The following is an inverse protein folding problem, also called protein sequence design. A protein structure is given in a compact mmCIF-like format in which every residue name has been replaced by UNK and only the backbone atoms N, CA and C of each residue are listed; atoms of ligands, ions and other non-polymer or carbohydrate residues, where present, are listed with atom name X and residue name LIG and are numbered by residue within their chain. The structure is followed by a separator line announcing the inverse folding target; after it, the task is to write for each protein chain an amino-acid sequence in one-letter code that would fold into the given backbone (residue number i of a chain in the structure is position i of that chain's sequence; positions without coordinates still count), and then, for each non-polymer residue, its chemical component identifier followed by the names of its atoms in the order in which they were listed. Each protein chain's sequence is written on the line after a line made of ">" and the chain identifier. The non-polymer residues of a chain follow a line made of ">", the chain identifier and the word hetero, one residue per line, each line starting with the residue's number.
data_IF_914303437842
#
_entry.id   IF_914303437842
#
_cell.length_a   1.000
_cell.length_b   1.000
_cell.length_c   1.000
_cell.angle_alpha   90.00
_cell.angle_beta   90.00
_cell.angle_gamma   90.00
#
_symmetry.space_group_name_H-M   'P 1'
#
loop_
_entity.id
_entity.type
_entity.pdbx_description
1 polymer ?
#
# COMPACT_ATOMS: atom_id res chain seq x y z
N UNK A 1 16.34 30.85 50.49
CA UNK A 1 17.32 29.73 49.49
C UNK A 1 16.19 28.75 48.97
N UNK A 2 15.65 28.15 50.03
CA UNK A 2 14.64 27.34 49.88
C UNK A 2 13.31 27.32 48.57
N UNK A 3 12.70 28.64 49.19
CA UNK A 3 11.15 29.48 47.87
C UNK A 3 12.19 29.85 47.16
N UNK A 4 13.62 30.75 46.63
CA UNK A 4 13.81 30.62 45.15
C UNK A 4 13.73 29.50 44.41
N UNK A 5 14.06 28.26 44.98
CA UNK A 5 14.54 27.26 43.64
C UNK A 5 13.08 26.82 43.72
N UNK A 6 12.18 26.62 44.48
CA UNK A 6 10.86 26.39 43.78
C UNK A 6 10.08 27.37 42.79
N UNK A 7 10.21 28.67 42.89
CA UNK A 7 10.10 29.42 41.70
C UNK A 7 10.62 29.16 40.42
N UNK A 8 11.73 28.95 40.60
CA UNK A 8 12.76 28.59 39.00
C UNK A 8 12.27 27.05 38.62
N UNK A 9 12.16 26.06 39.40
CA UNK A 9 11.51 24.83 39.24
C UNK A 9 9.80 24.85 38.56
N UNK A 10 8.76 25.80 38.97
CA UNK A 10 8.00 26.00 38.70
C UNK A 10 7.86 26.53 37.00
N UNK A 11 8.51 27.82 37.30
CA UNK A 11 9.07 28.90 35.87
C UNK A 11 9.57 27.82 34.81
N UNK A 12 10.64 26.94 35.00
CA UNK A 12 10.88 25.48 34.21
C UNK A 12 9.63 24.62 33.54
N UNK A 13 8.81 24.54 34.55
CA UNK A 13 7.57 23.33 34.03
C UNK A 13 6.48 24.06 33.74
N UNK A 14 6.25 25.51 34.03
CA UNK A 14 5.10 26.35 32.91
C UNK A 14 6.01 26.54 31.62
N UNK A 15 7.22 26.77 31.62
CA UNK A 15 7.47 26.91 29.83
C UNK A 15 7.85 25.78 29.45
N UNK A 16 8.13 25.06 29.61
CA UNK A 16 7.78 23.35 29.13
C UNK A 16 6.65 23.00 28.35
N UNK A 17 5.21 23.89 28.93
CA UNK A 17 4.10 24.07 28.62
C UNK A 17 3.56 24.66 27.65
N UNK A 18 4.48 25.95 28.17
CA UNK A 18 3.98 26.98 26.75
C UNK A 18 5.11 26.52 25.32
N UNK A 19 5.73 25.81 25.18
CA UNK A 19 5.93 25.04 24.15
C UNK A 19 5.06 24.08 23.51
N UNK A 20 4.36 23.93 22.79
CA UNK A 20 3.73 23.04 21.93
C UNK A 20 4.72 21.61 21.49
N UNK A 21 4.84 20.82 22.22
CA UNK A 21 5.69 19.51 21.32
C UNK A 21 5.64 19.49 20.19
N UNK A 22 6.42 20.06 19.42
CA UNK A 22 6.04 19.80 17.57
C UNK A 22 5.91 18.72 17.22
N UNK A 23 4.88 18.37 17.51
CA UNK A 23 4.47 16.51 16.79
C UNK A 23 4.81 17.13 15.20
N UNK A 24 6.16 16.66 14.77
CA UNK A 24 6.67 17.37 13.29
C UNK A 24 5.99 15.88 13.23
N UNK A 25 4.68 15.85 12.41
CA UNK A 25 4.26 14.81 11.72
C UNK A 25 5.32 14.63 10.42
N UNK A 26 5.89 13.61 10.79
CA UNK A 26 6.82 13.30 9.70
C UNK A 26 5.88 12.47 8.43
N UNK A 27 5.28 13.12 7.37
CA UNK A 27 5.28 12.64 6.36
C UNK A 27 5.67 11.65 5.32
N UNK A 28 6.06 10.91 5.89
CA UNK A 28 6.51 9.41 4.82
C UNK A 28 5.67 8.77 3.51
N UNK A 29 6.02 9.59 2.52
CA UNK A 29 5.29 8.87 1.07
C UNK A 29 5.85 7.54 0.65
N UNK A 30 5.08 6.94 0.57
CA UNK A 30 5.84 5.29 0.94
C UNK A 30 4.64 5.16 -0.65
N UNK A 31 3.56 4.88 -1.06
CA UNK A 31 2.97 4.15 -1.92
C UNK A 31 1.81 4.80 -2.62
N UNK A 32 1.55 4.33 -4.25
CA UNK A 32 1.26 5.23 -4.76
C UNK A 32 -0.16 4.68 -5.25
N UNK A 33 -0.10 3.51 -5.91
CA UNK A 33 -0.69 2.52 -6.71
C UNK A 33 -0.42 1.31 -7.30
N UNK A 34 -1.57 0.36 -6.65
CA UNK A 34 -1.19 -1.01 -8.19
C UNK A 34 -2.11 -0.76 -8.94
N UNK A 35 -1.98 -1.21 -9.97
CA UNK A 35 -2.64 -0.82 -11.33
C UNK A 35 -2.06 -2.70 -11.91
N UNK A 36 -3.28 -3.32 -12.48
CA UNK A 36 -3.54 -4.43 -12.98
C UNK A 36 -3.63 -4.26 -14.65
N UNK A 37 -2.99 -4.89 -15.33
CA UNK A 37 -2.96 -4.76 -16.97
C UNK A 37 -3.00 -6.32 -17.26
N UNK A 38 -3.69 -6.40 -18.67
CA UNK A 38 -3.67 -7.45 -19.03
C UNK A 38 -2.89 -7.82 -20.15
N UNK A 39 -1.99 -8.69 -20.15
CA UNK A 39 -0.42 -8.73 -21.36
C UNK A 39 -1.62 -8.89 -22.86
N UNK A 40 -0.90 -8.44 -23.57
CA UNK A 40 -1.16 -8.48 -25.20
C UNK A 40 -0.43 -9.31 -26.19
N UNK A 41 0.62 -9.98 -25.28
CA UNK A 41 1.81 -10.97 -25.90
C UNK A 41 2.16 -11.93 -25.12
N UNK A 42 3.26 -12.73 -25.35
CA UNK A 42 3.63 -14.31 -24.71
C UNK A 42 4.35 -13.47 -23.78
N UNK A 43 5.59 -12.11 -24.28
CA UNK A 43 6.45 -12.03 -23.21
C UNK A 43 6.15 -11.13 -22.27
N UNK A 44 4.72 -10.33 -22.23
CA UNK A 44 4.02 -9.23 -21.40
C UNK A 44 4.99 -8.51 -21.95
N UNK A 45 5.30 -7.83 -22.99
CA UNK A 45 6.11 -6.37 -23.47
C UNK A 45 5.53 -5.29 -23.36
N UNK A 46 4.24 -5.90 -24.18
CA UNK A 46 2.86 -5.15 -24.42
C UNK A 46 1.33 -4.91 -23.35
N UNK A 47 0.96 -4.33 -22.99
CA UNK A 47 -0.36 -4.37 -21.90
C UNK A 47 -1.38 -3.71 -22.51
N UNK A 48 -2.56 -3.95 -21.86
CA UNK A 48 -3.53 -3.38 -22.07
C UNK A 48 -4.69 -3.02 -21.13
N UNK A 49 -5.38 -2.48 -20.53
CA UNK A 49 -6.58 -2.53 -19.66
C UNK A 49 -7.15 -3.99 -19.53
N UNK A 50 -7.61 -4.19 -18.37
CA UNK A 50 -8.65 -5.05 -17.93
C UNK A 50 -10.49 -4.48 -17.84
N UNK A 51 -10.92 -5.27 -18.25
CA UNK A 51 -12.26 -4.55 -18.61
C UNK A 51 -13.70 -5.41 -17.81
N UNK A 52 -13.36 -6.74 -18.21
CA UNK A 52 -14.59 -7.62 -17.53
C UNK A 52 -14.06 -9.24 -17.52
N UNK A 53 -13.10 -9.62 -18.32
CA UNK A 53 -12.02 -10.80 -17.92
C UNK A 53 -11.63 -11.34 -16.42
N UNK A 54 -11.97 -10.25 -15.41
CA UNK A 54 -11.52 -10.27 -14.23
C UNK A 54 -12.49 -10.04 -12.92
N UNK A 55 -12.73 -10.71 -11.92
CA UNK A 55 -13.48 -9.66 -11.14
C UNK A 55 -13.23 -10.05 -9.63
N UNK A 56 -12.98 -9.52 -8.54
CA UNK A 56 -12.05 -9.71 -7.30
C UNK A 56 -12.64 -8.52 -6.29
N UNK A 57 -11.34 -8.84 -5.18
CA UNK A 57 -12.16 -7.96 -4.20
C UNK A 57 -10.36 -7.54 -3.87
N UNK A 58 -10.10 -6.48 -3.26
CA UNK A 58 -8.18 -6.09 -2.51
C UNK A 58 -8.58 -5.93 -1.43
N UNK A 59 -8.27 -6.29 -0.33
CA UNK A 59 -8.05 -6.07 0.67
C UNK A 59 -6.78 -5.06 1.44
N UNK A 60 -7.03 -3.92 1.85
CA UNK A 60 -6.14 -2.98 2.09
C UNK A 60 -6.13 -2.80 3.80
N UNK A 61 -5.11 -3.07 4.15
CA UNK A 61 -4.44 -3.02 5.90
C UNK A 61 -4.26 -1.55 6.19
N UNK A 62 -4.94 -0.69 6.47
CA UNK A 62 -4.72 0.44 7.09
C UNK A 62 -4.66 1.04 8.86
N UNK A 63 -3.79 0.15 9.13
CA UNK A 63 -3.41 0.31 10.72
C UNK A 63 -3.55 1.52 11.45
N UNK A 64 -3.08 2.58 10.93
CA UNK A 64 -3.01 4.44 11.22
C UNK A 64 -4.61 4.36 11.73
N UNK A 65 -5.09 3.38 10.55
CA UNK A 65 -6.91 4.27 11.24
C UNK A 65 -7.50 2.60 11.69
N UNK A 66 -6.51 1.73 12.02
CA UNK A 66 -7.15 -0.24 12.46
C UNK A 66 -8.29 -0.14 11.46
N UNK A 67 -8.34 -0.30 10.14
CA UNK A 67 -9.16 -0.53 9.26
C UNK A 67 -8.74 -1.49 8.25
N UNK A 68 -9.45 -2.26 7.60
CA UNK A 68 -9.06 -3.22 6.72
C UNK A 68 -10.80 -2.18 5.27
N UNK A 69 -9.90 -1.95 4.66
CA UNK A 69 -10.79 -1.53 3.25
C UNK A 69 -10.62 -2.41 2.34
N UNK A 70 -11.81 -2.92 1.56
CA UNK A 70 -12.18 -4.27 0.72
C UNK A 70 -12.24 -2.99 -0.63
N UNK A 71 -11.83 -3.22 -1.29
CA UNK A 71 -11.88 -2.76 -3.24
C UNK A 71 -12.54 -3.95 -3.80
N UNK A 72 -13.71 -3.72 -4.49
CA UNK A 72 -14.11 -4.51 -5.18
C UNK A 72 -13.55 -4.21 -6.36
N UNK A 73 -12.82 -5.19 -7.15
CA UNK A 73 -12.31 -5.05 -9.07
C UNK A 73 -14.03 -5.38 -9.82
N UNK A 74 -13.46 -4.65 -10.96
CA UNK A 74 -13.09 -3.54 -11.26
C UNK A 74 -13.60 -2.73 -10.22
N UNK A 75 -12.81 -1.59 -9.87
CA UNK A 75 -11.62 -1.05 -10.72
C UNK A 75 -10.11 -1.98 -10.56
N UNK A 76 -8.98 -1.61 -11.47
CA UNK A 76 -8.44 -2.58 -11.63
C UNK A 76 -6.69 -1.65 -11.05
N UNK A 77 -7.22 -0.45 -11.15
CA UNK A 77 -6.31 0.65 -10.66
C UNK A 77 -6.42 1.09 -8.81
N UNK A 78 -5.80 1.10 -8.05
CA UNK A 78 -6.46 0.96 -6.67
C UNK A 78 -4.86 1.75 -5.75
N UNK A 79 -5.64 2.71 -4.75
CA UNK A 79 -4.61 2.82 -3.90
C UNK A 79 -3.74 1.60 -2.88
N UNK A 80 -2.74 1.66 -2.15
CA UNK A 80 -2.07 1.04 -1.50
C UNK A 80 -1.45 1.35 -0.22
N UNK A 81 -1.71 0.81 1.00
CA UNK A 81 -1.37 1.55 2.42
C UNK A 81 -0.18 1.06 2.65
N UNK A 82 0.15 1.29 4.03
CA UNK A 82 1.44 0.61 4.85
C UNK A 82 0.58 0.26 6.15
N UNK A 83 1.09 -0.72 6.48
CA UNK A 83 0.63 -1.69 7.68
C UNK A 83 1.21 -1.42 8.68
N UNK A 84 2.13 -0.24 9.13
CA UNK A 84 3.00 0.19 10.11
C UNK A 84 2.62 1.65 10.79
N UNK A 85 2.70 2.26 11.51
CA UNK A 85 2.88 3.37 12.44
C UNK A 85 4.50 3.65 12.68
N UNK A 86 5.08 2.77 11.70
CA UNK A 86 6.32 3.25 12.18
C UNK A 86 7.19 4.83 11.32
N UNK A 87 8.49 5.11 11.92
CA UNK A 87 9.01 6.61 11.28
C UNK A 87 9.44 6.39 9.73
N UNK A 88 9.75 4.71 8.97
CA UNK A 88 10.02 4.68 7.86
C UNK A 88 9.64 3.81 7.49
N UNK A 89 8.18 2.97 6.83
CA UNK A 89 7.80 1.95 6.91
C UNK A 89 8.90 1.11 5.09
N UNK A 90 9.09 0.18 5.10
CA UNK A 90 9.59 -0.37 3.81
C UNK A 90 8.73 -1.11 3.35
N UNK A 91 9.26 -1.85 2.64
CA UNK A 91 8.50 -2.63 1.46
C UNK A 91 7.17 -3.64 2.03
N UNK A 92 8.32 -4.21 2.99
CA UNK A 92 7.49 -5.79 3.88
C UNK A 92 6.43 -4.96 4.85
N UNK A 93 6.41 -3.84 5.06
CA UNK A 93 5.19 -3.32 5.74
C UNK A 93 3.64 -3.43 4.51
N UNK A 94 3.98 -3.34 3.30
CA UNK A 94 2.74 -3.43 2.49
C UNK A 94 1.47 -4.58 3.23
N UNK A 95 0.30 -4.25 3.62
CA UNK A 95 -0.35 -5.49 3.79
C UNK A 95 -1.55 -4.98 2.83
N UNK A 96 -1.58 -5.34 1.07
CA UNK A 96 -2.33 -5.48 0.57
C UNK A 96 -2.47 -7.20 0.48
N UNK A 97 -3.72 -7.29 0.26
CA UNK A 97 -4.29 -8.79 -0.74
C UNK A 97 -4.70 -8.44 -1.30
N UNK A 98 -4.78 -9.27 -2.89
CA UNK A 98 -5.16 -9.06 -4.08
C UNK A 98 -5.70 -10.84 -4.12
N UNK A 99 -7.36 -10.54 -4.27
CA UNK A 99 -7.97 -12.03 -5.10
C UNK A 99 -8.95 -11.40 -6.27
N UNK A 100 -8.12 -12.28 -7.19
CA UNK A 100 -8.71 -12.15 -8.77
C UNK A 100 -9.41 -13.24 -9.31
N UNK A 101 -10.38 -13.57 -9.29
CA UNK A 101 -11.13 -14.53 -10.27
C UNK A 101 -10.83 -14.39 -11.80
N UNK A 102 -10.57 -15.10 -12.99
CA UNK A 102 -10.53 -15.27 -13.81
C UNK A 102 -12.15 -15.35 -14.21
N UNK A 103 -12.98 -14.84 -14.61
CA UNK A 103 -14.54 -15.05 -15.36
C UNK A 103 -14.48 -14.99 -16.52
N UNK A 104 -13.38 -15.03 -17.41
CA UNK A 104 -12.78 -15.21 -18.55
C UNK A 104 -13.00 -17.08 -19.26
N UNK A 105 -13.63 -17.40 -20.14
CA UNK A 105 -13.42 -18.79 -20.78
C UNK A 105 -12.16 -19.10 -21.05
N UNK A 106 -11.13 -18.74 -20.68
CA UNK A 106 -9.60 -19.08 -21.05
C UNK A 106 -8.54 -18.53 -20.13
N UNK A 107 -7.58 -19.52 -20.08
CA UNK A 107 -6.40 -18.86 -19.47
C UNK A 107 -5.86 -17.36 -19.61
N UNK A 108 -5.76 -16.48 -18.73
CA UNK A 108 -5.64 -14.94 -18.64
C UNK A 108 -3.69 -14.80 -18.05
N UNK A 109 -3.12 -14.08 -18.97
CA UNK A 109 -1.53 -13.33 -18.87
C UNK A 109 -2.04 -11.93 -18.13
N UNK A 110 -1.65 -11.77 -17.02
CA UNK A 110 -1.45 -10.46 -16.12
C UNK A 110 -0.35 -9.82 -15.79
N UNK A 111 -0.18 -8.60 -15.44
CA UNK A 111 1.05 -7.60 -15.19
C UNK A 111 0.63 -7.18 -13.68
N UNK A 112 1.19 -6.83 -12.76
CA UNK A 112 0.84 -6.46 -11.93
C UNK A 112 2.23 -5.11 -11.84
N UNK A 113 1.84 -3.81 -11.57
CA UNK A 113 2.72 -2.31 -12.11
C UNK A 113 2.11 -1.96 -10.71
N UNK A 114 3.11 -1.88 -10.14
CA UNK A 114 3.66 -0.93 -8.71
C UNK A 114 4.30 0.04 -8.77
N UNK A 115 3.56 1.52 -8.64
CA UNK A 115 3.57 2.81 -8.03
C UNK A 115 3.95 3.64 -6.51
N UNK A 116 5.31 4.02 -6.69
CA UNK A 116 5.45 4.57 -5.14
C UNK A 116 4.15 6.13 -5.48
N UNK A 117 4.53 6.67 -4.67
CA UNK A 117 3.74 8.20 -4.35
C UNK A 117 3.76 9.06 -5.25
N UNK A 118 5.06 8.98 -6.05
CA UNK A 118 5.77 9.95 -7.08
C UNK A 118 5.43 9.29 -8.80
N UNK A 119 4.65 8.18 -8.51
CA UNK A 119 4.51 7.74 -10.04
C UNK A 119 5.78 6.63 -10.25
N UNK A 120 6.48 6.73 -9.71
CA UNK A 120 7.82 5.84 -10.14
C UNK A 120 7.46 4.27 -10.03
N UNK A 121 8.14 3.66 -10.64
CA UNK A 121 7.78 2.06 -10.83
C UNK A 121 9.00 1.42 -9.71
N UNK A 122 8.06 0.85 -9.00
CA UNK A 122 8.55 -0.16 -7.99
C UNK A 122 9.01 -1.74 -8.30
N UNK A 123 9.86 -2.37 -8.49
CA UNK A 123 9.97 -3.24 -9.10
C UNK A 123 10.02 -4.58 -8.07
N UNK A 124 8.92 -5.54 -8.39
CA UNK A 124 8.85 -6.51 -8.33
C UNK A 124 9.20 -7.77 -8.27
N UNK A 125 9.50 -8.57 -7.50
CA UNK A 125 10.09 -10.41 -7.53
C UNK A 125 9.26 -11.35 -8.52
N UNK A 126 8.39 -10.65 -8.74
CA UNK A 126 7.27 -11.53 -9.68
C UNK A 126 6.27 -10.74 -9.87
N UNK A 127 6.28 -10.15 -11.17
CA UNK A 127 5.17 -8.72 -11.66
C UNK A 127 4.33 -9.67 -12.84
N UNK A 128 3.98 -11.18 -13.54
CA UNK A 128 3.62 -11.51 -13.94
C UNK A 128 3.18 -12.54 -13.41
N UNK A 129 1.69 -12.81 -13.86
CA UNK A 129 1.03 -14.33 -13.32
C UNK A 129 -0.06 -14.47 -14.82
N UNK A 130 -0.41 -16.12 -14.53
CA UNK A 130 -0.87 -16.95 -15.73
C UNK A 130 -2.12 -17.08 -14.82
N UNK A 131 -3.24 -16.86 -15.17
CA UNK A 131 -4.04 -16.97 -14.12
C UNK A 131 -5.70 -18.06 -15.00
N UNK A 132 -6.05 -19.15 -15.32
CA UNK A 132 -6.67 -20.05 -16.03
C UNK A 132 -7.79 -19.73 -15.48
N UNK A 133 -8.48 -20.36 -16.83
CA UNK A 133 -10.43 -20.00 -16.60
C UNK A 133 -10.78 -20.50 -15.17
N UNK A 134 -11.66 -19.67 -14.87
CA UNK A 134 -12.34 -20.32 -13.38
C UNK A 134 -11.70 -20.22 -12.05
N UNK A 135 -10.37 -19.99 -12.42
CA UNK A 135 -9.46 -19.50 -10.74
C UNK A 135 -9.40 -18.62 -9.98
N UNK A 136 -8.96 -18.52 -9.41
CA UNK A 136 -8.59 -17.49 -8.47
C UNK A 136 -7.29 -17.06 -7.88
N UNK A 137 -6.72 -16.13 -8.53
CA UNK A 137 -4.91 -15.73 -8.06
C UNK A 137 -5.00 -15.16 -6.82
N UNK A 138 -4.28 -15.41 -5.90
CA UNK A 138 -4.53 -14.86 -4.62
C UNK A 138 -3.21 -13.92 -4.27
N UNK A 139 -2.94 -13.49 -4.01
CA UNK A 139 -1.51 -12.37 -4.05
C UNK A 139 -1.53 -11.59 -3.20
N UNK A 140 -0.58 -11.98 -1.65
CA UNK A 140 -0.11 -11.02 -0.49
C UNK A 140 1.44 -9.71 -1.59
N UNK A 141 1.10 -8.67 -1.53
CA UNK A 141 1.98 -7.41 -2.24
C UNK A 141 3.33 -7.57 -1.43
N UNK A 142 3.38 -7.99 -0.14
CA UNK A 142 4.72 -7.27 0.68
C UNK A 142 5.35 -9.28 -0.05
N UNK A 143 4.71 -9.89 -0.39
CA UNK A 143 5.66 -11.63 -1.19
C UNK A 143 6.09 -11.48 -2.35
N UNK A 144 5.64 -10.09 -3.12
CA UNK A 144 6.33 -9.70 -4.40
C UNK A 144 6.94 -8.36 -4.09
N UNK A 145 7.83 -7.79 -2.70
CA UNK A 145 8.69 -6.91 -3.05
C UNK A 145 10.10 -7.81 -2.63
N UNK A 146 11.29 -7.04 -3.10
CA UNK A 146 12.31 -8.10 -2.60
C UNK A 146 12.93 -7.87 -1.69
#
# INVERSE_FOLDING_TARGET
>A
MRKTLIAVVLALTMGGMLFPASALAKRVFIFGSLTIAKCTDVACTNTTGLTTEFNGVVFLANPGLEKTIALQVPPFAFPVFVNTDTVSPGGGDLDTTLALVNVSGGSQTIKLILRDSNGTLITLTQDIFTVDADHTLNLSLSSLLP
#
